data_IF_678136583232
#
_entry.id   IF_678136583232
#
_cell.length_a   1.000
_cell.length_b   1.000
_cell.length_c   1.000
_cell.angle_alpha   90.00
_cell.angle_beta   90.00
_cell.angle_gamma   90.00
#
_symmetry.space_group_name_H-M   'P 1'
#
loop_
_entity.id
_entity.type
_entity.pdbx_description
1 polymer ?
#
# COMPACT_ATOMS: atom_id res chain seq x y z
N UNK A 1 18.36 -13.69 -3.06
CA UNK A 1 18.54 -12.29 -2.72
C UNK A 1 18.32 -12.53 -1.05
N UNK A 2 17.27 -12.95 -0.13
CA UNK A 2 17.41 -12.24 0.98
C UNK A 2 18.21 -12.89 1.51
N UNK A 3 18.79 -14.53 1.16
CA UNK A 3 19.45 -15.26 1.51
C UNK A 3 20.83 -14.96 1.98
N UNK A 4 21.25 -14.25 0.73
CA UNK A 4 22.61 -13.47 0.63
C UNK A 4 22.84 -12.38 1.63
N UNK A 5 21.59 -11.38 1.87
CA UNK A 5 21.53 -10.42 2.90
C UNK A 5 21.60 -10.76 3.95
N UNK A 6 21.58 -12.16 4.35
CA UNK A 6 21.22 -12.57 5.94
C UNK A 6 22.80 -12.97 5.92
N UNK A 7 23.44 -14.17 4.54
CA UNK A 7 24.45 -14.93 5.01
C UNK A 7 25.82 -14.34 5.11
N UNK A 8 25.64 -12.98 4.42
CA UNK A 8 27.11 -12.34 3.93
C UNK A 8 26.65 -11.14 5.22
N UNK A 9 25.85 -11.06 5.64
CA UNK A 9 25.82 -9.78 6.63
C UNK A 9 25.77 -7.84 6.08
N UNK A 10 25.16 -8.29 4.83
CA UNK A 10 24.78 -6.86 4.04
C UNK A 10 24.64 -5.48 4.92
N UNK A 11 25.38 -4.73 4.98
CA UNK A 11 25.17 -3.49 5.37
C UNK A 11 23.88 -2.74 4.74
N UNK A 12 22.87 -1.63 5.20
CA UNK A 12 22.02 -1.02 4.57
C UNK A 12 23.05 0.05 3.31
N UNK A 13 23.40 0.14 3.55
CA UNK A 13 24.47 1.48 2.21
C UNK A 13 24.93 0.24 1.35
N UNK A 14 25.91 -0.49 1.23
CA UNK A 14 26.11 -1.60 0.30
C UNK A 14 24.75 -2.50 0.00
N UNK A 15 24.19 -2.28 0.38
CA UNK A 15 22.90 -2.97 -0.31
C UNK A 15 22.35 -2.09 -0.84
N UNK A 16 21.79 -1.10 -0.86
CA UNK A 16 21.77 0.24 -1.55
C UNK A 16 22.64 0.13 -3.17
N UNK A 17 24.34 0.02 -2.63
CA UNK A 17 24.95 0.33 -4.10
C UNK A 17 24.93 -0.99 -4.85
N UNK A 18 24.36 -1.78 -4.11
CA UNK A 18 24.63 -3.64 -4.88
C UNK A 18 23.27 -3.73 -5.64
N UNK A 19 21.82 -3.17 -5.35
CA UNK A 19 21.18 -3.06 -6.05
C UNK A 19 20.50 -1.57 -6.36
N UNK A 20 20.92 -0.72 -7.47
CA UNK A 20 20.79 -0.01 -8.12
C UNK A 20 18.81 -0.05 -8.58
N UNK A 21 18.56 -1.03 -9.52
CA UNK A 21 17.53 -1.60 -10.13
C UNK A 21 16.41 -1.10 -8.90
N UNK A 22 16.50 -1.57 -7.62
CA UNK A 22 15.75 -1.43 -6.67
C UNK A 22 15.37 0.46 -6.12
N UNK A 23 15.96 1.22 -6.67
CA UNK A 23 16.07 2.47 -6.61
C UNK A 23 15.07 2.71 -7.17
N UNK A 24 13.89 3.99 -6.87
CA UNK A 24 12.97 4.38 -7.49
C UNK A 24 11.98 3.61 -8.15
N UNK A 25 11.55 2.37 -7.49
CA UNK A 25 10.52 1.17 -8.11
C UNK A 25 9.09 1.99 -7.93
N UNK A 26 8.60 2.42 -7.12
CA UNK A 26 7.67 2.71 -7.22
C UNK A 26 6.81 3.74 -8.86
N UNK A 27 7.88 4.64 -9.40
CA UNK A 27 7.74 5.49 -10.04
C UNK A 27 7.82 4.38 -11.53
N UNK A 28 8.88 3.85 -11.42
CA UNK A 28 8.67 3.08 -12.80
C UNK A 28 7.90 1.50 -12.73
N UNK A 29 6.92 1.31 -11.67
CA UNK A 29 5.85 0.32 -11.45
C UNK A 29 4.56 0.97 -12.01
N UNK A 30 4.54 2.39 -11.71
CA UNK A 30 3.01 3.15 -11.76
C UNK A 30 3.36 3.62 -13.59
N UNK A 31 4.51 4.02 -13.64
CA UNK A 31 4.80 4.19 -15.11
C UNK A 31 4.47 3.45 -16.25
N UNK A 32 4.05 2.07 -15.69
CA UNK A 32 4.53 0.92 -16.32
C UNK A 32 6.03 0.53 -17.26
N UNK A 33 6.96 1.16 -17.00
CA UNK A 33 8.54 1.14 -17.52
C UNK A 33 8.90 0.25 -16.82
N UNK A 34 9.61 -0.77 -17.13
CA UNK A 34 10.53 -1.75 -16.56
C UNK A 34 11.74 -0.71 -16.24
N UNK A 35 12.31 -0.59 -14.82
CA UNK A 35 13.23 -0.14 -14.30
C UNK A 35 15.02 -0.82 -14.68
N UNK A 36 15.29 -0.12 -15.49
CA UNK A 36 16.93 -1.06 -15.96
C UNK A 36 17.84 0.12 -14.81
N UNK A 37 17.35 0.61 -13.37
CA UNK A 37 18.37 0.78 -12.46
C UNK A 37 18.64 2.21 -12.55
N UNK A 38 18.11 3.26 -13.24
CA UNK A 38 17.75 4.47 -13.54
C UNK A 38 16.67 4.95 -13.87
N UNK A 39 15.80 5.65 -12.65
CA UNK A 39 14.41 6.08 -13.32
C UNK A 39 14.75 7.33 -13.78
N UNK A 40 14.18 8.08 -13.99
CA UNK A 40 14.31 9.54 -15.01
C UNK A 40 13.18 10.23 -14.82
N UNK A 41 13.71 11.51 -15.36
CA UNK A 41 12.27 12.88 -14.83
C UNK A 41 11.18 12.88 -15.64
N UNK A 42 11.36 12.16 -16.48
CA UNK A 42 10.25 11.63 -17.92
C UNK A 42 9.59 10.33 -17.49
N UNK A 43 10.05 9.51 -16.73
CA UNK A 43 8.87 8.08 -15.51
C UNK A 43 8.45 8.91 -14.49
N UNK A 44 9.00 9.82 -13.95
CA UNK A 44 8.40 10.12 -12.91
C UNK A 44 7.02 11.16 -13.35
N UNK A 45 7.15 12.03 -14.61
CA UNK A 45 5.94 12.55 -14.87
C UNK A 45 4.84 11.82 -15.78
N UNK A 46 5.25 10.21 -16.26
CA UNK A 46 4.17 9.80 -16.80
C UNK A 46 3.72 9.15 -15.76
N UNK A 47 4.47 8.31 -14.31
CA UNK A 47 3.98 7.78 -13.03
C UNK A 47 3.08 8.95 -12.25
N UNK A 48 3.09 10.09 -12.78
CA UNK A 48 2.14 11.11 -12.03
C UNK A 48 0.37 11.62 -13.00
N UNK A 49 0.98 11.47 -13.69
CA UNK A 49 -0.35 11.47 -15.07
C UNK A 49 -0.74 9.81 -15.24
N UNK A 50 -0.23 8.47 -14.76
CA UNK A 50 -0.54 7.64 -14.59
C UNK A 50 -1.75 7.66 -12.89
N UNK A 51 -1.30 8.03 -11.73
CA UNK A 51 -2.00 8.16 -10.76
C UNK A 51 -3.17 9.08 -10.71
N UNK A 52 -3.14 10.44 -11.63
CA UNK A 52 -3.77 11.44 -11.75
C UNK A 52 -5.25 10.86 -12.31
N UNK A 53 -4.46 10.40 -13.51
CA UNK A 53 -5.88 9.84 -14.49
C UNK A 53 -6.18 8.85 -14.74
N UNK A 54 -5.68 7.78 -14.82
CA UNK A 54 -5.97 6.14 -14.73
C UNK A 54 -6.44 5.38 -14.15
N UNK A 55 -5.99 5.90 -12.12
CA UNK A 55 -6.50 5.33 -10.92
C UNK A 55 -7.87 6.43 -10.40
N UNK A 56 -8.68 5.37 -10.48
CA UNK A 56 -9.73 6.12 -9.55
C UNK A 56 -9.73 6.25 -8.37
N UNK A 57 -8.84 5.78 -7.94
CA UNK A 57 -8.29 6.26 -6.19
C UNK A 57 -6.57 5.34 -5.93
N UNK A 58 -6.21 6.55 -5.25
CA UNK A 58 -5.23 6.39 -4.52
C UNK A 58 -5.07 6.23 -3.31
N UNK A 59 -4.21 5.23 -2.33
CA UNK A 59 -4.39 4.91 -1.07
C UNK A 59 -2.93 4.72 -0.64
N UNK A 60 -2.93 5.28 1.20
CA UNK A 60 -1.64 5.26 1.73
C UNK A 60 -1.74 4.05 2.65
N UNK A 61 -0.33 3.92 3.08
CA UNK A 61 -0.03 2.56 3.70
C UNK A 61 -0.24 2.87 4.95
N UNK A 62 0.61 4.40 5.60
CA UNK A 62 0.05 4.94 6.78
C UNK A 62 -0.99 5.50 7.49
N UNK A 63 -1.98 5.17 6.41
CA UNK A 63 -3.16 5.95 6.52
C UNK A 63 -4.25 4.44 5.62
N UNK A 64 -4.37 3.73 6.52
CA UNK A 64 -4.48 2.06 5.88
C UNK A 64 -6.05 2.07 5.74
N UNK A 65 -6.42 2.50 7.30
CA UNK A 65 -8.08 2.17 7.23
C UNK A 65 -8.83 3.34 6.42
N UNK A 66 -8.44 3.84 6.52
CA UNK A 66 -8.97 5.68 5.62
C UNK A 66 -8.84 4.96 4.31
N UNK A 67 -7.61 4.89 3.76
CA UNK A 67 -7.50 3.95 2.32
C UNK A 67 -8.53 3.37 1.75
N UNK A 68 -8.32 2.17 2.79
CA UNK A 68 -9.85 1.16 3.07
C UNK A 68 -11.21 1.42 2.70
N UNK A 69 -11.34 2.36 3.25
CA UNK A 69 -12.73 2.66 3.78
C UNK A 69 -12.97 3.69 2.38
N UNK A 70 -12.18 4.54 1.76
CA UNK A 70 -12.09 5.27 0.54
C UNK A 70 -12.35 5.10 -0.46
N UNK A 71 -11.46 3.56 -0.61
CA UNK A 71 -11.98 2.49 -1.81
C UNK A 71 -13.24 1.99 -1.38
N UNK A 72 -13.67 1.49 -0.24
CA UNK A 72 -15.06 0.70 -0.43
C UNK A 72 -16.10 1.78 -0.45
N UNK A 73 -16.16 3.04 -0.39
CA UNK A 73 -17.05 4.36 -0.68
C UNK A 73 -16.80 4.60 -2.13
N UNK A 74 -16.05 3.87 -2.91
CA UNK A 74 -15.59 4.75 -4.30
C UNK A 74 -16.17 3.35 -5.12
N UNK A 75 -15.64 2.48 -4.91
CA UNK A 75 -16.48 1.38 -5.45
C UNK A 75 -17.79 0.65 -4.50
N UNK A 76 -18.18 1.21 -4.17
CA UNK A 76 -19.25 0.54 -3.16
C UNK A 76 -19.49 -0.76 -2.38
N UNK A 77 -18.36 -0.97 -1.94
CA UNK A 77 -18.01 -2.48 -1.18
C UNK A 77 -18.52 -2.33 0.45
N UNK A 78 -19.00 -3.41 0.57
CA UNK A 78 -19.20 -3.69 1.95
C UNK A 78 -17.96 -5.02 2.35
N UNK A 79 -17.31 -3.86 3.28
CA UNK A 79 -15.88 -4.18 3.96
C UNK A 79 -16.75 -5.04 6.01
N UNK A 80 -16.69 -5.71 6.39
CA UNK A 80 -17.48 -6.32 7.02
C UNK A 80 -16.02 -6.61 8.25
N UNK A 81 -15.39 -6.88 8.33
CA UNK A 81 -13.82 -6.36 8.77
C UNK A 81 -12.71 -7.05 7.83
N UNK A 82 -11.27 -6.33 8.77
CA UNK A 82 -10.04 -6.80 7.72
C UNK A 82 -8.94 -7.24 9.17
N UNK A 83 -7.77 -7.81 8.43
CA UNK A 83 -6.89 -8.16 9.40
C UNK A 83 -6.02 -7.78 9.18
N UNK A 84 -5.18 -7.44 9.93
CA UNK A 84 -3.52 -6.59 9.44
C UNK A 84 -2.37 -8.06 9.64
N UNK A 85 -1.85 -7.74 8.38
CA UNK A 85 -0.98 -8.87 7.43
C UNK A 85 0.26 -8.29 7.34
N UNK A 86 1.49 -8.73 7.50
CA UNK A 86 2.76 -8.58 7.13
C UNK A 86 2.83 -7.11 8.00
N UNK A 87 2.08 -6.75 9.14
CA UNK A 87 2.82 -5.47 9.91
C UNK A 87 4.36 -5.71 10.93
N UNK A 88 5.07 -5.19 10.38
CA UNK A 88 6.59 -5.14 11.21
C UNK A 88 6.17 -5.02 13.06
N UNK A 89 6.25 -5.78 13.93
CA UNK A 89 6.38 -5.91 15.38
C UNK A 89 7.75 -4.74 15.98
N UNK A 90 8.81 -4.32 15.07
CA UNK A 90 9.70 -3.64 15.59
C UNK A 90 10.16 -2.63 14.16
N UNK A 91 10.35 -1.30 14.60
CA UNK A 91 11.44 -0.60 13.53
C UNK A 91 12.42 -0.37 13.82
N UNK A 92 13.28 -1.12 12.93
CA UNK A 92 14.57 -1.21 13.23
C UNK A 92 15.26 0.24 13.47
N UNK A 93 16.06 1.12 14.04
CA UNK A 93 17.17 2.04 13.86
C UNK A 93 17.73 2.03 12.58
N UNK A 94 18.00 3.06 12.41
CA UNK A 94 18.37 3.22 10.65
C UNK A 94 19.16 5.03 11.07
N UNK A 95 20.76 4.07 10.49
CA UNK A 95 21.95 5.25 11.02
C UNK A 95 21.46 6.74 9.74
N UNK A 96 21.70 7.81 10.54
CA UNK A 96 21.04 9.15 9.69
C UNK A 96 21.74 9.11 8.13
N UNK A 97 23.02 8.46 8.44
CA UNK A 97 23.83 8.45 6.75
C UNK A 97 23.23 7.68 5.93
N UNK A 98 22.82 6.29 6.21
CA UNK A 98 22.15 5.06 5.60
C UNK A 98 21.13 5.77 5.40
N UNK A 99 19.64 6.46 5.85
CA UNK A 99 18.57 7.47 5.57
C UNK A 99 18.70 8.18 4.59
N UNK A 100 19.72 9.11 4.70
CA UNK A 100 20.01 9.81 3.79
C UNK A 100 20.61 9.38 2.20
N UNK A 101 21.39 8.12 2.37
CA UNK A 101 21.39 7.58 1.20
C UNK A 101 20.19 6.54 0.50
N UNK A 102 19.41 6.81 1.01
CA UNK A 102 18.08 5.59 0.91
C UNK A 102 17.00 6.85 0.35
N UNK A 103 16.99 8.51 0.93
CA UNK A 103 16.31 9.53 0.22
C UNK A 103 17.06 9.77 -0.89
N UNK A 104 18.61 10.00 -1.38
CA UNK A 104 18.94 10.60 -2.78
C UNK A 104 18.49 9.71 -3.56
N UNK A 105 19.07 7.74 -3.50
CA UNK A 105 18.62 6.98 -4.25
C UNK A 105 16.99 6.79 -4.60
N UNK A 106 15.87 7.68 -3.59
CA UNK A 106 14.40 7.46 -3.79
C UNK A 106 14.25 9.02 -3.93
N UNK A 107 14.73 10.09 -4.78
CA UNK A 107 14.31 11.29 -4.75
C UNK A 107 12.88 11.00 -5.45
N UNK A 108 13.30 10.88 -6.69
CA UNK A 108 11.94 10.73 -7.57
C UNK A 108 10.57 9.94 -6.88
N UNK A 109 10.76 8.91 -6.02
CA UNK A 109 9.77 7.87 -4.80
C UNK A 109 9.24 9.05 -3.80
N UNK A 110 9.94 9.91 -3.74
CA UNK A 110 9.39 10.52 -2.82
C UNK A 110 8.37 11.66 -3.05
N UNK A 111 9.34 12.23 -4.19
CA UNK A 111 8.66 13.20 -5.14
C UNK A 111 6.70 12.95 -5.72
N UNK A 112 7.39 11.53 -5.86
CA UNK A 112 5.94 10.72 -6.08
C UNK A 112 5.08 10.80 -5.49
N UNK A 113 5.33 10.26 -4.00
CA UNK A 113 4.41 9.78 -3.14
C UNK A 113 3.94 11.32 -2.73
N UNK A 114 4.20 12.26 -2.33
CA UNK A 114 4.00 13.42 -1.93
C UNK A 114 2.62 14.13 -3.03
N UNK A 115 3.06 14.06 -4.20
CA UNK A 115 1.90 13.71 -5.61
C UNK A 115 0.83 12.99 -5.19
N UNK A 116 0.78 11.78 -4.92
CA UNK A 116 0.07 10.57 -4.71
C UNK A 116 -0.95 10.73 -3.34
N UNK A 117 0.09 11.50 -2.32
CA UNK A 117 -0.37 11.65 -0.89
C UNK A 117 -1.64 13.09 -1.39
N UNK A 118 -1.14 14.37 -2.21
CA UNK A 118 -2.47 15.19 -2.39
C UNK A 118 -3.39 14.66 -3.02
N UNK A 119 -3.19 13.78 -3.80
CA UNK A 119 -4.30 12.96 -4.73
C UNK A 119 -4.82 12.45 -3.16
N UNK A 120 -4.65 11.58 -2.41
CA UNK A 120 -5.45 10.78 -1.28
C UNK A 120 -6.23 11.61 -0.55
N UNK A 121 -5.44 12.99 0.04
CA UNK A 121 -6.22 14.32 0.75
C UNK A 121 -7.39 14.46 -0.20
N UNK A 122 -7.26 15.09 -0.94
CA UNK A 122 -7.76 15.63 -2.37
C UNK A 122 -9.56 14.19 -1.76
N UNK A 123 -8.68 13.44 -2.50
CA UNK A 123 -10.40 12.41 -2.86
C UNK A 123 -10.83 12.42 -1.23
N UNK A 124 -10.23 11.87 -0.20
CA UNK A 124 -10.70 12.32 1.66
C UNK A 124 -11.52 13.52 1.73
N UNK A 125 -11.11 14.40 1.34
CA UNK A 125 -12.01 15.37 1.61
C UNK A 125 -13.29 15.84 1.01
N UNK A 126 -13.51 14.93 -0.27
CA UNK A 126 -14.37 15.16 -0.95
C UNK A 126 -15.40 13.87 -0.70
N UNK A 127 -14.72 12.95 0.53
CA UNK A 127 -15.72 11.93 0.79
C UNK A 127 -15.34 11.58 2.19
N UNK A 128 -15.12 12.92 3.36
CA UNK A 128 -14.87 13.02 4.39
C UNK A 128 -15.94 12.47 5.39
N UNK A 129 -17.03 12.89 5.34
CA UNK A 129 -18.55 12.36 6.32
C UNK A 129 -18.71 10.58 5.46
N UNK A 130 -18.39 10.33 4.77
CA UNK A 130 -18.69 8.77 4.46
C UNK A 130 -17.59 7.43 4.88
N UNK A 131 -16.20 8.26 4.57
CA UNK A 131 -14.98 7.65 5.16
C UNK A 131 -15.24 7.52 6.40
N UNK A 132 -15.63 8.96 7.15
CA UNK A 132 -15.66 8.85 8.83
C UNK A 132 -16.95 7.86 9.43
N UNK A 133 -18.15 8.05 9.00
CA UNK A 133 -19.36 7.46 8.94
C UNK A 133 -18.50 5.67 9.26
N UNK A 134 -18.10 5.12 7.79
CA UNK A 134 -17.64 3.91 7.56
C UNK A 134 -16.96 3.60 8.76
N UNK A 135 -15.59 4.49 8.97
CA UNK A 135 -14.56 3.99 10.02
C UNK A 135 -15.28 3.61 11.40
N UNK A 136 -16.24 4.59 11.46
CA UNK A 136 -17.05 4.60 13.06
C UNK A 136 -17.80 2.95 12.99
N UNK A 137 -18.27 2.54 12.14
CA UNK A 137 -19.63 1.73 11.75
C UNK A 137 -18.12 0.41 12.23
N UNK A 138 -17.32 0.76 10.85
CA UNK A 138 -16.13 -0.75 11.01
C UNK A 138 -15.75 -0.80 12.15
N UNK A 139 -15.15 -0.16 13.28
CA UNK A 139 -15.15 0.47 14.53
C UNK A 139 -15.81 -0.93 15.64
N UNK A 140 -17.05 -0.47 15.59
CA UNK A 140 -18.29 -1.12 15.89
C UNK A 140 -18.33 -2.77 15.98
N UNK A 141 -17.67 -3.11 14.60
CA UNK A 141 -17.71 -4.28 14.46
C UNK A 141 -17.18 -5.52 15.59
N UNK A 142 -17.53 -6.63 16.03
CA UNK A 142 -16.52 -7.41 16.64
C UNK A 142 -16.16 -8.45 15.46
N UNK A 143 -14.90 -8.56 15.49
CA UNK A 143 -14.31 -9.67 15.16
C UNK A 143 -14.48 -10.55 15.31
N UNK A 144 -14.78 -11.58 14.00
CA UNK A 144 -15.74 -12.68 14.10
C UNK A 144 -14.76 -13.63 15.17
N UNK A 145 -14.88 -13.94 16.11
CA UNK A 145 -14.11 -15.23 17.15
C UNK A 145 -13.92 -16.11 16.34
N UNK A 146 -12.49 -16.26 15.81
CA UNK A 146 -11.63 -17.79 15.52
C UNK A 146 -12.46 -18.09 14.19
N UNK A 147 -12.70 -17.07 13.18
CA UNK A 147 -13.11 -17.93 12.03
C UNK A 147 -12.17 -18.39 11.23
N UNK A 148 -10.77 -18.65 11.48
CA UNK A 148 -9.95 -18.54 10.84
C UNK A 148 -9.60 -20.10 10.22
N UNK A 149 -10.35 -21.08 10.50
CA UNK A 149 -10.52 -22.41 9.52
C UNK A 149 -10.94 -21.84 7.98
N UNK A 150 -12.31 -20.83 8.53
CA UNK A 150 -13.03 -20.83 7.23
C UNK A 150 -12.82 -19.74 6.17
N UNK A 151 -12.23 -19.22 6.60
CA UNK A 151 -11.32 -18.07 6.02
C UNK A 151 -10.08 -18.27 5.01
N UNK A 152 -9.32 -19.38 5.39
CA UNK A 152 -7.94 -20.44 4.99
C UNK A 152 -8.91 -20.89 3.67
N UNK A 153 -9.76 -21.44 4.34
CA UNK A 153 -9.85 -22.57 3.32
C UNK A 153 -10.71 -22.07 1.56
N UNK A 154 -11.64 -20.92 1.47
CA UNK A 154 -12.06 -20.40 0.59
C UNK A 154 -11.05 -19.57 -0.60
N UNK A 155 -9.69 -19.45 -0.40
CA UNK A 155 -8.57 -19.47 -1.13
C UNK A 155 -8.45 -19.95 -2.23
N UNK A 156 -9.56 -21.05 -2.52
CA UNK A 156 -9.75 -21.59 -4.38
C UNK A 156 -11.21 -21.41 -4.45
N UNK A 157 -12.00 -20.88 -3.95
CA UNK A 157 -13.80 -20.87 -4.66
C UNK A 157 -14.45 -19.88 -3.43
N UNK A 158 -15.24 -19.00 -4.24
CA UNK A 158 -16.33 -18.83 -2.95
C UNK A 158 -16.11 -17.36 -2.54
N UNK A 159 -15.99 -16.62 -3.81
CA UNK A 159 -16.96 -14.97 -3.13
C UNK A 159 -18.10 -14.62 -3.03
N UNK A 160 -18.98 -16.02 -3.28
CA UNK A 160 -20.31 -16.00 -3.52
C UNK A 160 -21.24 -16.69 -2.32
N UNK A 161 -20.68 -16.80 -1.75
CA UNK A 161 -21.48 -17.32 0.09
C UNK A 161 -21.81 -17.23 0.50
N UNK A 162 -21.29 -15.80 0.90
CA UNK A 162 -21.86 -15.00 2.22
C UNK A 162 -22.85 -14.23 1.78
N UNK A 163 -23.26 -14.25 0.82
CA UNK A 163 -24.64 -13.10 0.87
C UNK A 163 -25.89 -14.16 0.56
N UNK A 164 -25.76 -15.24 0.87
CA UNK A 164 -26.83 -16.48 0.89
C UNK A 164 -26.98 -16.66 2.61
N UNK A 165 -26.26 -16.70 3.32
CA UNK A 165 -26.19 -17.07 4.49
C UNK A 165 -27.22 -16.10 5.40
N UNK A 166 -26.65 -14.61 5.41
CA UNK A 166 -27.41 -13.46 6.02
C UNK A 166 -29.08 -13.45 5.42
N UNK A 167 -29.68 -14.03 4.40
CA UNK A 167 -30.85 -13.64 4.28
C UNK A 167 -31.54 -15.54 4.37
N UNK A 168 -30.83 -15.76 5.27
CA UNK A 168 -31.63 -17.81 5.90
C UNK A 168 -31.63 -17.45 7.06
N UNK A 169 -31.67 -16.81 7.97
CA UNK A 169 -31.42 -16.31 9.34
C UNK A 169 -32.49 -15.06 9.70
#
# INVERSE_FOLDING_TARGET
>A
MHRKVKSERIGVEDFIRLTPQRQTMQCSLIAGIKSNGKCEESTLEIAKENLARSFSIVGLSERFEESLMLIAKTFDWEIPFYENHKVSKTRPKVEPSAAEMIKEHNRLDLELYEFGKGLFEASLAKKEKEVREGLAAFRTFEKPGSVESLYKSTVGAGRFLMTKIASAI
#
